data_IF_079198426961
#
_entry.id   IF_079198426961
#
_cell.length_a   1.000
_cell.length_b   1.000
_cell.length_c   1.000
_cell.angle_alpha   90.00
_cell.angle_beta   90.00
_cell.angle_gamma   90.00
#
_symmetry.space_group_name_H-M   'P 1'
#
loop_
_entity.id
_entity.type
_entity.pdbx_description
1 polymer ?
#
# COMPACT_ATOMS: atom_id res chain seq x y z
N UNK A 1 -50.70 -3.57 43.99
CA UNK A 1 -49.76 -3.69 43.67
C UNK A 1 -49.55 -4.54 42.15
N UNK A 2 -50.09 -4.49 41.44
CA UNK A 2 -50.78 -4.66 40.09
C UNK A 2 -50.28 -2.98 39.34
N UNK A 3 -50.51 -2.26 39.91
CA UNK A 3 -50.30 -0.74 39.50
C UNK A 3 -48.79 0.22 39.73
N UNK A 4 -48.00 -0.66 40.23
CA UNK A 4 -46.31 0.03 40.51
C UNK A 4 -45.60 -0.82 39.46
N UNK A 5 -46.30 -2.03 39.11
CA UNK A 5 -45.20 -2.62 37.75
C UNK A 5 -45.37 -1.43 36.81
N UNK A 6 -46.96 -1.02 36.27
CA UNK A 6 -46.83 0.13 35.68
C UNK A 6 -46.30 1.15 35.08
N UNK A 7 -45.86 1.80 36.48
CA UNK A 7 -44.82 2.86 36.76
C UNK A 7 -43.29 2.51 36.20
N UNK A 8 -43.52 1.95 36.63
CA UNK A 8 -41.50 1.25 36.17
C UNK A 8 -41.64 1.35 34.72
N UNK A 9 -42.18 0.11 33.92
CA UNK A 9 -42.47 -0.18 32.74
C UNK A 9 -42.49 1.49 31.95
N UNK A 10 -43.40 2.57 32.36
CA UNK A 10 -43.43 3.74 31.56
C UNK A 10 -42.28 4.83 31.52
N UNK A 11 -41.96 4.70 33.24
CA UNK A 11 -40.47 5.60 33.29
C UNK A 11 -39.17 5.12 32.54
N UNK A 12 -39.34 3.62 32.52
CA UNK A 12 -38.02 2.78 31.59
C UNK A 12 -38.34 2.99 30.62
N UNK A 13 -39.26 3.34 29.75
CA UNK A 13 -39.82 4.00 28.20
C UNK A 13 -39.45 5.30 28.15
N UNK A 14 -39.77 6.60 28.99
CA UNK A 14 -39.56 7.39 28.88
C UNK A 14 -37.98 7.74 28.72
N UNK A 15 -37.15 7.15 29.94
CA UNK A 15 -35.71 7.37 29.62
C UNK A 15 -35.23 6.77 28.39
N UNK A 16 -35.56 6.00 27.50
CA UNK A 16 -34.93 4.97 26.83
C UNK A 16 -35.11 5.77 25.66
N UNK A 17 -35.84 6.50 25.43
CA UNK A 17 -36.81 7.24 24.22
C UNK A 17 -36.17 8.54 24.51
N UNK A 18 -35.51 9.43 26.01
CA UNK A 18 -34.56 10.77 25.86
C UNK A 18 -33.48 10.41 25.88
N UNK A 19 -32.92 8.89 26.23
CA UNK A 19 -31.90 8.34 25.67
C UNK A 19 -31.34 8.51 24.32
N UNK A 20 -32.30 8.11 23.74
CA UNK A 20 -32.32 7.60 22.26
C UNK A 20 -32.55 9.08 21.35
N UNK A 21 -33.23 9.99 22.07
CA UNK A 21 -33.34 10.94 21.31
C UNK A 21 -32.57 11.89 21.19
N UNK A 22 -31.62 12.01 22.86
CA UNK A 22 -30.38 12.69 22.74
C UNK A 22 -29.21 12.04 22.16
N UNK A 23 -28.86 10.55 22.27
CA UNK A 23 -28.27 10.26 21.39
C UNK A 23 -28.28 10.47 20.00
N UNK A 24 -29.66 10.43 19.24
CA UNK A 24 -29.80 11.10 17.75
C UNK A 24 -29.58 12.61 17.96
N UNK A 25 -29.57 13.14 18.44
CA UNK A 25 -29.42 14.59 18.11
C UNK A 25 -27.57 15.37 18.53
N UNK A 26 -27.05 14.16 19.55
CA UNK A 26 -25.57 14.47 19.68
C UNK A 26 -25.11 13.49 18.55
N UNK A 27 -25.41 12.70 18.01
CA UNK A 27 -24.93 12.49 16.78
C UNK A 27 -25.21 12.77 15.66
N UNK A 28 -26.00 13.83 15.55
CA UNK A 28 -26.18 14.83 14.44
C UNK A 28 -25.64 16.04 14.67
N UNK A 29 -24.89 16.17 15.68
CA UNK A 29 -23.83 17.19 16.36
C UNK A 29 -22.69 17.41 14.49
N UNK A 30 -23.46 18.32 13.73
CA UNK A 30 -23.21 18.46 12.62
C UNK A 30 -21.27 18.37 12.58
N UNK A 31 -20.94 17.68 11.31
CA UNK A 31 -19.91 17.94 10.23
C UNK A 31 -20.54 18.88 9.89
N UNK A 32 -20.47 20.22 10.23
CA UNK A 32 -20.66 21.59 9.38
C UNK A 32 -19.83 21.05 8.22
N UNK A 33 -20.35 21.42 7.22
CA UNK A 33 -19.28 21.20 5.90
C UNK A 33 -18.49 21.89 6.39
N UNK A 34 -16.99 22.11 6.32
CA UNK A 34 -15.97 23.34 5.59
C UNK A 34 -16.21 23.69 4.75
N UNK A 35 -17.52 24.87 4.80
CA UNK A 35 -17.22 25.59 3.93
C UNK A 35 -17.80 26.97 4.96
N UNK A 36 -16.73 27.67 5.08
CA UNK A 36 -17.08 28.46 5.49
C UNK A 36 -17.53 29.23 4.43
N UNK A 37 -18.83 29.54 3.82
CA UNK A 37 -19.20 30.56 3.27
C UNK A 37 -18.66 31.85 3.32
N UNK A 38 -17.40 32.38 2.73
CA UNK A 38 -16.99 33.59 2.58
C UNK A 38 -17.99 34.37 2.18
N UNK A 39 -18.78 35.45 3.02
CA UNK A 39 -19.62 36.48 2.18
C UNK A 39 -18.61 37.15 1.27
N UNK A 40 -18.67 37.33 0.09
CA UNK A 40 -17.52 38.02 -0.63
C UNK A 40 -18.14 39.01 -1.03
N UNK A 41 -17.95 40.15 -1.03
CA UNK A 41 -19.05 41.56 -1.49
C UNK A 41 -18.66 41.58 -3.31
N UNK A 42 -19.73 41.80 -3.86
CA UNK A 42 -19.87 41.51 -5.23
C UNK A 42 -18.95 42.40 -6.01
N UNK A 43 -18.34 43.27 -5.90
CA UNK A 43 -17.42 44.16 -6.29
C UNK A 43 -15.77 43.46 -6.38
N UNK A 44 -15.61 43.14 -4.96
CA UNK A 44 -14.50 41.93 -4.69
C UNK A 44 -14.13 40.44 -5.19
N UNK A 45 -15.27 40.24 -5.91
CA UNK A 45 -15.56 38.57 -6.53
C UNK A 45 -14.41 38.28 -7.23
N UNK A 46 -14.17 39.34 -8.61
CA UNK A 46 -13.64 38.73 -9.51
C UNK A 46 -11.71 38.72 -8.86
N UNK A 47 -11.90 39.46 -8.09
CA UNK A 47 -9.92 39.32 -7.65
C UNK A 47 -10.52 38.12 -6.49
N UNK A 48 -11.17 37.46 -5.90
CA UNK A 48 -11.59 36.27 -5.06
C UNK A 48 -11.67 34.96 -5.80
N UNK A 49 -12.10 35.56 -6.94
CA UNK A 49 -11.96 34.08 -8.13
C UNK A 49 -10.90 34.17 -8.86
N UNK A 50 -10.19 34.64 -8.78
CA UNK A 50 -8.59 34.96 -9.22
C UNK A 50 -7.68 34.08 -8.58
N UNK A 51 -7.59 34.55 -7.32
CA UNK A 51 -6.63 34.04 -5.85
C UNK A 51 -7.14 32.61 -5.53
N UNK A 52 -8.56 32.49 -5.48
CA UNK A 52 -8.81 31.01 -5.09
C UNK A 52 -8.71 30.25 -6.41
N UNK A 53 -8.72 30.58 -7.37
CA UNK A 53 -8.62 29.48 -8.54
C UNK A 53 -7.30 29.21 -8.87
N UNK A 54 -6.70 30.19 -8.63
CA UNK A 54 -5.24 29.77 -8.62
C UNK A 54 -4.73 29.03 -7.43
N UNK A 55 -5.11 29.33 -6.43
CA UNK A 55 -4.62 28.66 -5.06
C UNK A 55 -5.34 26.86 -5.14
N UNK A 56 -6.32 26.24 -6.05
CA UNK A 56 -6.98 25.39 -6.31
C UNK A 56 -6.24 24.84 -7.40
N UNK A 57 -5.70 25.49 -8.21
CA UNK A 57 -4.39 24.90 -9.38
C UNK A 57 -3.18 24.49 -8.74
N UNK A 58 -2.71 25.68 -8.07
CA UNK A 58 -1.40 24.80 -7.21
C UNK A 58 -1.48 23.85 -6.68
N UNK A 59 -2.57 23.85 -5.60
CA UNK A 59 -2.62 22.83 -5.10
C UNK A 59 -3.55 21.61 -5.39
N UNK A 60 -3.87 21.60 -6.54
CA UNK A 60 -3.86 20.26 -7.02
C UNK A 60 -2.38 19.68 -7.80
N UNK A 61 -1.41 20.68 -8.24
CA UNK A 61 -0.49 20.41 -8.69
C UNK A 61 0.48 19.87 -7.62
N UNK A 62 0.43 20.31 -6.38
CA UNK A 62 1.05 20.14 -5.27
C UNK A 62 0.71 18.53 -4.79
N UNK A 63 -0.54 18.42 -4.91
CA UNK A 63 -1.47 16.83 -4.18
C UNK A 63 -1.05 15.94 -5.14
N UNK A 64 -0.49 16.78 -6.88
CA UNK A 64 -0.38 15.66 -8.04
C UNK A 64 1.78 15.06 -7.60
N UNK A 65 2.24 16.05 -7.01
CA UNK A 65 3.71 15.73 -6.77
C UNK A 65 3.82 14.71 -5.76
N UNK A 66 3.13 15.23 -5.02
CA UNK A 66 2.63 14.24 -3.60
C UNK A 66 2.78 13.31 -3.81
N UNK A 67 1.58 12.82 -4.79
CA UNK A 67 1.64 11.24 -5.20
C UNK A 67 2.84 10.65 -5.94
N UNK A 68 2.93 11.44 -7.17
CA UNK A 68 4.08 11.08 -7.45
C UNK A 68 5.73 11.15 -6.93
N UNK A 69 5.63 11.49 -5.83
CA UNK A 69 6.98 11.46 -5.24
C UNK A 69 6.98 10.65 -3.94
N UNK A 70 5.70 9.89 -3.86
CA UNK A 70 5.95 9.25 -2.37
C UNK A 70 5.67 9.93 -1.41
N UNK A 71 4.66 10.89 -1.44
CA UNK A 71 4.24 11.43 0.10
C UNK A 71 5.32 12.85 0.45
N UNK A 72 5.94 13.15 -0.64
CA UNK A 72 6.95 14.46 -0.11
C UNK A 72 6.13 15.31 -1.45
N UNK A 73 5.74 16.56 -1.62
CA UNK A 73 5.65 17.79 -2.56
C UNK A 73 6.84 17.70 -2.59
N UNK A 74 8.01 18.13 -2.09
CA UNK A 74 8.76 18.50 -2.09
C UNK A 74 10.09 17.53 -1.58
N UNK A 75 10.83 17.02 -2.69
CA UNK A 75 11.69 15.85 -1.66
C UNK A 75 12.93 16.38 -1.30
N UNK A 76 12.94 16.33 0.01
CA UNK A 76 15.02 16.89 0.89
C UNK A 76 15.73 16.44 0.00
N UNK A 77 16.90 17.81 -0.32
CA UNK A 77 17.88 17.83 -0.83
C UNK A 77 18.38 16.34 -0.79
N UNK A 78 18.44 15.95 1.05
CA UNK A 78 19.67 14.87 1.58
C UNK A 78 19.16 13.56 0.79
N UNK A 79 17.97 13.21 0.43
CA UNK A 79 17.24 12.07 -0.23
C UNK A 79 17.46 12.38 -1.68
N UNK A 80 17.09 13.24 -2.58
CA UNK A 80 17.56 13.12 -4.12
C UNK A 80 19.30 12.41 -4.25
N UNK A 81 20.04 13.39 -3.37
CA UNK A 81 21.53 13.17 -3.37
C UNK A 81 21.60 11.88 -3.47
N UNK A 82 20.82 10.78 -3.13
CA UNK A 82 21.20 9.55 -2.43
C UNK A 82 20.63 8.23 -3.60
N UNK A 83 21.24 8.29 -4.37
CA UNK A 83 21.11 7.34 -5.97
C UNK A 83 20.48 6.36 -5.36
N UNK A 84 20.96 5.04 -4.70
CA UNK A 84 20.38 3.91 -3.87
C UNK A 84 19.25 4.21 -3.09
N UNK A 85 19.24 5.21 -2.82
CA UNK A 85 18.01 5.07 -1.31
C UNK A 85 16.57 5.59 -1.88
N UNK A 86 16.43 5.66 -3.43
CA UNK A 86 15.27 6.12 -4.23
C UNK A 86 14.97 5.52 -5.42
N UNK A 87 14.10 5.29 -5.98
CA UNK A 87 13.75 5.17 -7.76
C UNK A 87 13.52 6.45 -8.26
N UNK A 88 13.63 6.12 -9.83
CA UNK A 88 13.05 7.79 -10.78
C UNK A 88 11.90 6.83 -11.24
N UNK A 89 10.78 7.81 -11.86
CA UNK A 89 9.75 7.29 -12.68
C UNK A 89 9.92 8.00 -14.05
N UNK A 90 11.28 9.00 -14.07
CA UNK A 90 11.17 9.13 -15.55
C UNK A 90 12.93 9.16 -15.95
N UNK A 91 13.15 9.22 -17.27
CA UNK A 91 14.66 9.03 -17.35
C UNK A 91 15.65 10.14 -17.36
N UNK A 92 14.93 11.31 -17.13
CA UNK A 92 15.70 12.44 -16.17
C UNK A 92 16.13 12.87 -14.59
N UNK A 93 15.28 12.03 -14.39
CA UNK A 93 15.10 11.94 -12.89
C UNK A 93 14.28 13.47 -11.85
N UNK A 94 13.75 13.70 -12.72
CA UNK A 94 12.93 14.92 -11.96
C UNK A 94 12.07 14.42 -10.78
N UNK A 95 11.47 13.35 -11.43
CA UNK A 95 10.48 12.79 -10.12
C UNK A 95 11.09 11.37 -9.24
N UNK A 96 11.56 11.05 -8.72
CA UNK A 96 11.89 10.60 -7.62
C UNK A 96 11.33 10.36 -6.24
N UNK A 97 10.92 9.31 -5.97
CA UNK A 97 10.65 8.42 -5.01
C UNK A 97 11.45 7.52 -4.14
N UNK A 98 11.61 8.57 -3.08
CA UNK A 98 12.59 7.63 -1.83
C UNK A 98 11.76 6.97 -1.05
N UNK A 99 12.47 5.83 -1.06
CA UNK A 99 12.51 4.67 0.01
C UNK A 99 11.78 5.30 1.04
N UNK A 100 10.51 4.71 1.59
CA UNK A 100 10.21 4.98 3.14
C UNK A 100 10.95 4.33 4.10
N UNK A 101 11.80 3.06 3.67
CA UNK A 101 12.23 2.67 4.33
C UNK A 101 13.74 2.20 3.91
N UNK A 102 14.97 2.19 4.21
CA UNK A 102 16.03 2.35 3.48
C UNK A 102 17.28 2.12 4.68
N UNK A 103 18.25 1.03 4.96
CA UNK A 103 19.26 1.15 5.65
C UNK A 103 19.01 1.00 7.42
N UNK A 104 17.70 0.85 7.89
CA UNK A 104 16.82 0.75 8.95
C UNK A 104 16.25 2.26 9.34
N UNK A 105 16.45 3.01 8.33
CA UNK A 105 15.66 4.50 8.81
C UNK A 105 14.59 4.88 8.02
N UNK A 106 13.19 5.01 8.91
CA UNK A 106 11.89 5.50 8.59
C UNK A 106 12.40 7.09 7.67
N UNK A 107 11.75 7.05 6.30
CA UNK A 107 11.35 8.05 5.59
C UNK A 107 10.10 8.74 5.38
N UNK A 108 9.18 8.66 6.51
CA UNK A 108 7.90 8.55 6.08
C UNK A 108 7.91 9.83 6.53
N UNK A 109 7.44 10.85 5.27
CA UNK A 109 6.75 12.30 6.03
C UNK A 109 5.74 12.40 6.92
N UNK A 110 5.48 13.12 7.74
CA UNK A 110 4.24 13.15 8.93
C UNK A 110 2.99 13.60 8.25
N UNK A 111 1.53 13.64 7.95
CA UNK A 111 0.75 14.73 7.77
C UNK A 111 1.11 15.55 7.94
N UNK A 112 1.27 16.33 8.97
CA UNK A 112 1.47 17.70 9.34
C UNK A 112 3.19 18.57 8.67
N UNK A 113 3.73 17.44 8.16
CA UNK A 113 5.10 17.72 7.15
C UNK A 113 4.14 17.75 5.88
N UNK A 114 3.59 17.26 5.42
CA UNK A 114 2.96 17.19 3.98
C UNK A 114 1.93 18.19 3.87
N UNK A 115 1.08 18.51 4.99
CA UNK A 115 0.04 19.75 5.74
C UNK A 115 0.95 21.18 4.76
N UNK A 116 1.91 21.20 5.47
CA UNK A 116 3.11 22.17 5.43
C UNK A 116 3.55 22.39 3.87
N UNK A 117 4.01 21.44 3.69
CA UNK A 117 4.86 21.17 1.94
C UNK A 117 3.53 21.82 1.10
N UNK A 118 2.55 21.36 1.47
CA UNK A 118 1.42 21.55 0.27
C UNK A 118 1.55 23.33 0.37
N UNK A 119 1.01 23.29 1.44
CA UNK A 119 0.77 25.21 2.25
C UNK A 119 1.60 25.74 1.57
N UNK A 120 3.14 25.81 1.79
CA UNK A 120 4.73 26.30 1.60
C UNK A 120 4.83 25.97 -0.67
N UNK A 121 4.16 25.44 -1.27
CA UNK A 121 4.68 24.82 -2.29
C UNK A 121 3.24 26.01 -3.51
N UNK A 122 2.40 26.08 -2.56
CA UNK A 122 1.10 27.36 -3.08
C UNK A 122 1.28 28.64 -2.66
N UNK A 123 1.83 28.65 -1.65
CA UNK A 123 2.48 30.07 -1.36
C UNK A 123 3.42 30.73 -2.41
N UNK A 124 4.78 29.86 -2.50
CA UNK A 124 5.27 30.35 -3.19
C UNK A 124 4.95 30.98 -4.71
N UNK A 125 3.92 29.72 -5.48
CA UNK A 125 3.80 30.00 -6.68
C UNK A 125 2.75 31.13 -6.80
N UNK A 126 2.14 31.53 -5.59
CA UNK A 126 1.05 32.37 -5.43
C UNK A 126 1.45 34.15 -6.60
N UNK A 127 2.90 34.26 -6.52
CA UNK A 127 3.05 35.58 -7.37
C UNK A 127 3.30 35.33 -8.72
N UNK A 128 3.29 33.96 -9.24
CA UNK A 128 3.57 34.01 -10.49
C UNK A 128 2.03 33.64 -11.53
N UNK A 129 1.13 33.41 -10.44
CA UNK A 129 -0.22 33.06 -11.27
C UNK A 129 -1.32 33.72 -11.03
N UNK A 130 -1.21 34.53 -9.87
CA UNK A 130 -1.84 36.28 -9.31
C UNK A 130 -1.75 37.54 -10.62
N UNK A 131 -2.12 37.84 -10.92
CA UNK A 131 -1.74 39.12 -11.59
C UNK A 131 -2.88 40.22 -11.74
N UNK A 132 -2.66 40.88 -10.99
CA UNK A 132 -3.85 41.99 -10.16
C UNK A 132 -3.77 43.44 -11.52
N UNK A 133 -3.10 43.08 -12.20
CA UNK A 133 -3.02 44.27 -13.46
C UNK A 133 -3.87 43.85 -14.21
N UNK A 134 -4.16 42.73 -14.63
CA UNK A 134 -4.81 42.06 -15.59
C UNK A 134 -6.45 42.30 -15.05
N UNK A 135 -6.77 42.58 -13.66
CA UNK A 135 -8.15 42.87 -13.32
C UNK A 135 -8.70 44.10 -13.87
N UNK A 136 -7.54 45.31 -13.62
CA UNK A 136 -7.80 46.43 -14.34
C UNK A 136 -8.68 47.53 -12.89
N UNK A 137 -8.08 46.65 -11.63
CA UNK A 137 -8.75 47.21 -10.32
C UNK A 137 -7.49 47.91 -9.84
N UNK A 138 -8.00 48.82 -8.83
CA UNK A 138 -6.45 49.27 -8.17
C UNK A 138 -6.78 48.54 -6.82
N UNK A 139 -5.39 47.45 -6.71
CA UNK A 139 -5.59 46.52 -5.33
C UNK A 139 -4.13 46.89 -4.65
N UNK A 140 -4.45 47.20 -3.23
CA UNK A 140 -3.40 47.54 -2.46
C UNK A 140 -3.34 45.90 -1.55
N UNK A 141 -2.06 45.72 -1.25
CA UNK A 141 -1.46 44.22 -0.28
C UNK A 141 -0.73 45.25 0.71
N UNK A 142 -1.68 44.44 1.91
CA UNK A 142 -1.24 45.64 3.19
C UNK A 142 -0.34 43.99 4.31
N UNK A 143 -0.64 42.91 3.82
CA UNK A 143 0.07 41.63 4.39
C UNK A 143 0.73 40.91 3.31
N UNK A 144 1.69 40.15 4.16
CA UNK A 144 2.34 39.21 3.51
C UNK A 144 1.24 37.75 3.30
N UNK A 145 1.27 37.40 2.38
CA UNK A 145 0.59 36.14 2.37
C UNK A 145 0.68 35.27 2.63
N UNK A 146 -0.04 34.57 3.84
CA UNK A 146 0.44 33.20 4.71
C UNK A 146 -0.78 32.44 4.27
N UNK A 147 0.05 31.01 4.17
CA UNK A 147 -1.04 29.87 3.85
C UNK A 147 -1.05 28.88 4.89
N UNK A 148 -2.12 28.26 5.31
CA UNK A 148 -2.33 26.85 5.62
C UNK A 148 -3.06 25.55 5.28
N UNK A 149 -2.79 24.26 5.17
CA UNK A 149 -3.34 23.23 4.65
C UNK A 149 -4.18 22.46 5.92
N UNK A 150 -5.27 21.83 5.90
CA UNK A 150 -5.53 20.75 6.28
C UNK A 150 -6.23 19.36 5.66
N UNK A 151 -5.71 18.51 5.91
CA UNK A 151 -6.21 17.00 5.20
C UNK A 151 -6.92 15.97 5.68
N UNK A 152 -7.63 16.66 6.77
CA UNK A 152 -8.42 15.33 7.27
C UNK A 152 -9.45 14.75 7.02
N UNK A 153 -10.39 15.30 5.99
CA UNK A 153 -11.12 14.63 5.20
C UNK A 153 -11.39 15.00 3.45
N UNK A 154 -11.43 16.04 3.05
CA UNK A 154 -10.42 16.47 2.09
C UNK A 154 -9.35 17.60 2.64
N UNK A 155 -8.70 18.16 1.32
CA UNK A 155 -7.54 19.17 1.54
C UNK A 155 -8.42 20.41 1.27
N UNK A 156 -8.60 20.93 2.62
CA UNK A 156 -8.73 22.38 2.59
C UNK A 156 -7.38 22.90 2.98
N UNK A 157 -7.34 24.51 1.68
CA UNK A 157 -6.08 25.29 1.94
C UNK A 157 -6.98 26.55 2.36
N UNK A 158 -5.93 27.51 3.18
CA UNK A 158 -6.99 28.37 3.88
C UNK A 158 -5.27 29.66 3.71
N UNK A 159 -5.52 30.27 3.19
CA UNK A 159 -5.19 31.12 2.53
C UNK A 159 -5.77 32.95 3.45
N UNK A 160 -4.46 33.70 4.44
CA UNK A 160 -4.68 34.72 4.55
C UNK A 160 -3.61 35.92 3.93
N UNK A 161 -4.56 36.98 3.35
CA UNK A 161 -3.62 37.91 2.43
C UNK A 161 -4.64 39.33 2.09
N UNK A 162 -4.37 40.37 3.31
CA UNK A 162 -5.14 41.76 3.44
C UNK A 162 -5.01 42.25 2.08
N UNK A 163 -5.59 42.34 1.35
CA UNK A 163 -6.27 42.89 -0.05
C UNK A 163 -7.05 44.03 0.06
N UNK A 164 -6.80 44.95 -0.17
CA UNK A 164 -7.99 46.18 -0.50
C UNK A 164 -8.08 46.90 -1.97
N UNK A 165 -9.42 46.89 -2.09
CA UNK A 165 -9.78 46.77 -3.35
C UNK A 165 -10.42 48.49 -3.60
N UNK A 166 -10.01 49.25 -4.18
CA UNK A 166 -10.35 50.63 -4.57
C UNK A 166 -11.18 51.20 -5.80
N UNK A 167 -12.01 50.95 -5.59
CA UNK A 167 -13.18 51.58 -6.95
C UNK A 167 -13.55 53.24 -7.01
N UNK A 168 -12.84 54.31 -7.01
CA UNK A 168 -13.10 55.40 -6.79
C UNK A 168 -12.88 56.05 -5.31
N UNK A 169 -14.08 56.48 -4.15
CA UNK A 169 -14.49 56.54 -2.97
C UNK A 169 -14.16 55.55 -2.24
N UNK A 170 -14.84 54.35 -2.71
CA UNK A 170 -14.78 53.18 -2.18
C UNK A 170 -13.62 51.85 -1.88
N UNK A 171 -13.82 51.46 -1.07
CA UNK A 171 -12.89 50.33 -0.02
C UNK A 171 -12.90 49.54 -0.19
N UNK A 172 -12.58 48.16 -0.20
CA UNK A 172 -13.64 46.76 -0.24
C UNK A 172 -12.38 45.47 0.52
N UNK A 173 -11.84 45.81 1.66
CA UNK A 173 -11.04 44.96 2.24
C UNK A 173 -11.63 43.46 1.97
N UNK A 174 -10.70 42.54 1.51
CA UNK A 174 -10.77 41.03 1.55
C UNK A 174 -9.47 40.44 2.10
N UNK A 175 -8.95 39.48 3.03
CA UNK A 175 -8.65 39.64 3.90
C UNK A 175 -8.27 37.52 4.16
N UNK A 176 -9.26 36.64 3.56
CA UNK A 176 -9.58 35.46 3.38
C UNK A 176 -9.67 34.77 2.66
N UNK A 177 -9.05 33.82 1.90
CA UNK A 177 -9.18 32.86 0.89
C UNK A 177 -9.52 31.62 1.43
N UNK A 178 -10.60 30.45 0.67
CA UNK A 178 -10.31 29.07 1.30
C UNK A 178 -11.05 28.47 -0.25
N UNK A 179 -10.09 27.24 -0.03
CA UNK A 179 -10.35 26.39 -1.10
C UNK A 179 -10.62 25.34 -0.93
N UNK A 180 -11.13 23.92 -1.34
CA UNK A 180 -11.78 22.82 -0.70
C UNK A 180 -11.08 22.04 -2.58
N UNK A 181 -10.19 20.91 -2.06
CA UNK A 181 -9.68 19.79 -3.24
C UNK A 181 -10.45 18.96 -2.53
N UNK A 182 -11.14 18.23 -3.43
CA UNK A 182 -11.91 16.91 -3.01
C UNK A 182 -11.20 15.56 -3.36
N UNK A 183 -9.96 15.37 -2.29
CA UNK A 183 -9.27 14.13 -2.79
C UNK A 183 -8.75 14.33 -0.68
N UNK A 184 -9.48 12.30 -0.29
CA UNK A 184 -9.08 11.75 0.97
C UNK A 184 -7.64 11.39 1.30
N UNK A 185 -7.13 12.55 1.26
CA UNK A 185 -5.10 12.53 1.63
C UNK A 185 -5.31 11.63 2.83
N UNK A 186 -5.68 12.22 3.93
CA UNK A 186 -5.53 11.24 5.23
C UNK A 186 -6.03 9.49 5.01
N UNK A 187 -6.97 9.87 4.07
CA UNK A 187 -7.31 8.28 4.21
C UNK A 187 -6.33 7.65 3.09
N UNK A 188 -5.74 7.65 2.31
CA UNK A 188 -4.33 7.08 1.47
C UNK A 188 -3.41 6.98 2.16
N UNK A 189 -3.16 8.13 3.45
CA UNK A 189 -1.86 8.23 4.04
C UNK A 189 -2.08 6.86 4.95
N UNK A 190 -3.22 7.19 5.59
CA UNK A 190 -3.74 5.75 6.75
C UNK A 190 -3.52 4.17 6.67
N UNK A 191 -3.98 4.57 5.22
CA UNK A 191 -3.46 3.01 4.02
C UNK A 191 -2.44 2.53 3.59
N UNK A 192 -1.68 3.32 3.31
CA UNK A 192 -0.35 3.19 2.90
C UNK A 192 0.52 3.08 4.31
N UNK A 193 0.19 3.30 5.75
CA UNK A 193 0.64 3.67 6.89
C UNK A 193 0.84 2.22 7.28
N UNK A 194 -0.82 1.49 7.11
CA UNK A 194 -0.99 0.19 7.71
C UNK A 194 -0.39 -0.83 6.78
N UNK A 195 0.03 -0.37 5.56
CA UNK A 195 0.73 -1.55 5.20
C UNK A 195 2.03 -1.60 5.20
N UNK A 196 2.32 -0.07 5.23
CA UNK A 196 4.02 -0.49 5.77
C UNK A 196 4.82 -1.08 7.01
N UNK A 197 3.35 -0.81 7.92
CA UNK A 197 3.56 -1.70 9.48
C UNK A 197 3.39 -3.02 9.24
N UNK A 198 2.16 -3.37 8.48
CA UNK A 198 2.30 -5.01 8.09
C UNK A 198 3.37 -6.04 7.36
N UNK A 199 4.14 -5.47 6.42
CA UNK A 199 5.54 -5.72 5.77
C UNK A 199 6.53 -5.45 7.03
N UNK A 200 6.01 -4.64 7.51
CA UNK A 200 7.89 -4.40 8.93
C UNK A 200 7.28 -5.33 9.63
N UNK A 201 6.39 -5.62 10.64
CA UNK A 201 6.04 -7.07 11.46
C UNK A 201 5.67 -8.25 10.35
N UNK A 202 5.22 -8.75 9.43
CA UNK A 202 5.31 -9.66 9.13
C UNK A 202 5.60 -10.72 7.46
N UNK A 203 6.78 -9.36 7.47
CA UNK A 203 7.81 -9.65 5.86
C UNK A 203 7.11 -10.30 4.96
N UNK A 204 6.10 -10.23 4.38
CA UNK A 204 5.16 -10.49 4.00
C UNK A 204 5.51 -10.64 2.52
N UNK A 205 6.45 -9.63 1.76
CA UNK A 205 6.71 -9.64 0.67
C UNK A 205 8.09 -10.46 0.44
N UNK A 206 8.93 -10.34 1.95
CA UNK A 206 10.05 -11.49 1.76
C UNK A 206 9.75 -12.40 1.42
N UNK A 207 8.59 -13.36 2.60
CA UNK A 207 7.96 -14.76 2.43
C UNK A 207 7.57 -15.11 1.39
N UNK A 208 6.38 -14.02 0.44
CA UNK A 208 6.32 -14.75 -1.12
C UNK A 208 7.12 -15.02 -1.84
N UNK A 209 8.22 -13.83 -1.77
CA UNK A 209 9.66 -14.11 -2.36
C UNK A 209 10.27 -15.36 -2.34
N UNK A 210 10.43 -15.79 -1.60
CA UNK A 210 10.89 -17.27 -1.07
C UNK A 210 10.15 -18.12 -1.74
N UNK A 211 8.87 -17.79 -0.82
CA UNK A 211 7.87 -19.20 -2.13
C UNK A 211 7.92 -18.94 -3.11
N UNK A 212 7.79 -17.51 -4.22
CA UNK A 212 8.14 -17.47 -5.72
C UNK A 212 9.14 -18.31 -6.00
N UNK A 213 10.09 -18.31 -5.34
CA UNK A 213 12.13 -18.61 -5.68
C UNK A 213 11.94 -20.13 -5.48
N UNK A 214 11.35 -20.63 -4.92
CA UNK A 214 11.19 -22.12 -4.44
C UNK A 214 10.19 -22.84 -5.32
N UNK A 215 9.28 -21.87 -6.11
CA UNK A 215 8.55 -22.91 -6.73
C UNK A 215 9.14 -22.37 -9.03
N UNK A 216 10.08 -21.81 -8.70
CA UNK A 216 10.65 -21.71 -10.03
C UNK A 216 11.78 -22.50 -10.58
N UNK A 217 12.05 -23.59 -11.37
CA UNK A 217 12.79 -24.50 -11.59
C UNK A 217 13.94 -24.08 -11.78
N UNK A 218 14.34 -22.54 -12.43
CA UNK A 218 15.34 -21.75 -12.74
C UNK A 218 15.82 -21.22 -12.43
N UNK A 219 15.56 -21.22 -10.55
CA UNK A 219 15.93 -20.79 -9.32
C UNK A 219 16.60 -21.69 -8.77
N UNK A 220 17.72 -22.20 -8.46
CA UNK A 220 17.96 -23.44 -7.36
C UNK A 220 18.15 -22.76 -6.24
N UNK A 221 17.69 -23.33 -5.48
CA UNK A 221 17.24 -23.48 -3.99
C UNK A 221 18.54 -24.17 -3.40
N UNK A 222 17.64 -25.32 -3.41
CA UNK A 222 18.44 -26.41 -2.73
C UNK A 222 17.80 -27.74 -3.13
N UNK A 223 19.01 -28.30 -3.59
CA UNK A 223 18.67 -29.97 -3.90
C UNK A 223 19.40 -30.79 -4.25
N UNK A 224 18.88 -31.93 -5.32
CA UNK A 224 19.90 -33.45 -5.34
C UNK A 224 19.58 -33.82 -6.85
N UNK A 225 20.52 -34.13 -7.66
CA UNK A 225 20.43 -34.64 -9.00
C UNK A 225 21.34 -35.48 -9.43
N UNK A 226 20.88 -36.39 -9.94
CA UNK A 226 22.23 -37.63 -10.68
C UNK A 226 22.78 -37.13 -11.42
N UNK A 227 23.56 -36.96 -11.66
CA UNK A 227 24.80 -36.07 -12.65
C UNK A 227 26.47 -36.69 -11.93
N UNK A 228 27.02 -37.03 -13.04
CA UNK A 228 28.63 -37.17 -12.56
C UNK A 228 29.25 -36.12 -12.84
N UNK A 229 28.61 -35.04 -13.74
CA UNK A 229 29.22 -33.84 -13.98
C UNK A 229 28.38 -32.60 -13.15
N UNK A 230 29.29 -31.45 -12.28
CA UNK A 230 28.66 -30.68 -11.33
C UNK A 230 27.94 -29.57 -12.62
N UNK A 231 26.87 -29.49 -12.02
CA UNK A 231 26.05 -28.29 -12.28
C UNK A 231 26.41 -27.26 -12.17
N UNK A 232 25.97 -26.07 -12.90
CA UNK A 232 26.49 -24.48 -12.65
C UNK A 232 25.64 -23.77 -14.01
N UNK A 233 25.31 -22.80 -12.83
CA UNK A 233 23.89 -21.73 -12.70
C UNK A 233 25.11 -20.69 -13.35
N UNK A 234 25.02 -19.65 -14.19
CA UNK A 234 25.05 -18.26 -14.63
C UNK A 234 24.36 -17.45 -13.17
N UNK A 235 25.19 -16.26 -12.74
CA UNK A 235 24.47 -15.89 -11.42
C UNK A 235 23.42 -14.54 -12.43
N UNK A 236 23.93 -14.53 -12.85
CA UNK A 236 22.96 -13.22 -14.07
C UNK A 236 22.00 -13.66 -15.10
N UNK A 237 21.47 -15.12 -15.35
CA UNK A 237 20.76 -15.73 -15.37
C UNK A 237 19.94 -15.75 -14.66
N UNK A 238 20.32 -16.48 -13.24
CA UNK A 238 19.30 -16.59 -11.92
C UNK A 238 19.03 -14.85 -11.21
N UNK A 239 20.00 -13.91 -11.39
CA UNK A 239 19.26 -12.30 -11.19
C UNK A 239 18.69 -12.33 -12.27
N UNK A 240 18.49 -12.36 -13.71
CA UNK A 240 17.32 -11.47 -14.85
C UNK A 240 15.94 -12.40 -14.61
N UNK A 241 15.89 -13.53 -14.16
CA UNK A 241 15.04 -14.70 -13.61
C UNK A 241 14.01 -14.18 -12.71
N UNK A 242 14.69 -14.19 -11.37
CA UNK A 242 14.14 -13.64 -10.06
C UNK A 242 13.31 -12.13 -11.01
N UNK A 243 14.33 -11.12 -11.25
CA UNK A 243 13.67 -9.67 -11.78
C UNK A 243 12.60 -10.18 -12.69
N UNK A 244 12.55 -10.63 -13.65
CA UNK A 244 11.18 -11.29 -14.74
C UNK A 244 10.18 -11.82 -13.91
N UNK A 245 10.30 -13.48 -12.71
CA UNK A 245 9.28 -13.52 -11.64
C UNK A 245 8.47 -12.64 -11.15
N UNK A 246 9.43 -11.74 -10.63
CA UNK A 246 9.15 -10.58 -9.70
C UNK A 246 8.01 -9.86 -10.32
N UNK A 247 8.72 -9.17 -11.46
CA UNK A 247 8.12 -7.93 -12.18
C UNK A 247 6.33 -9.01 -12.48
N UNK A 248 6.16 -9.55 -13.20
CA UNK A 248 5.23 -10.56 -13.21
C UNK A 248 4.08 -10.58 -12.20
N UNK A 249 4.57 -11.33 -11.15
CA UNK A 249 4.02 -11.91 -10.27
C UNK A 249 3.55 -10.27 -8.76
N UNK A 250 4.26 -9.92 -8.89
CA UNK A 250 3.83 -8.90 -7.78
C UNK A 250 2.91 -7.77 -7.91
N UNK A 251 2.56 -7.79 -9.43
CA UNK A 251 1.23 -6.88 -9.39
C UNK A 251 0.05 -7.64 -9.19
N UNK A 252 -0.02 -8.60 -8.66
CA UNK A 252 -1.32 -10.19 -8.57
C UNK A 252 -1.26 -9.73 -6.91
N UNK A 253 -0.61 -9.42 -6.10
CA UNK A 253 -0.47 -8.94 -4.90
C UNK A 253 -1.67 -8.27 -4.37
N UNK A 254 -2.83 -8.81 -3.62
CA UNK A 254 -3.86 -8.18 -3.22
C UNK A 254 -3.78 -7.61 -1.77
N UNK A 255 -4.46 -6.63 -1.81
CA UNK A 255 -4.94 -6.17 -0.39
C UNK A 255 -5.86 -6.11 0.08
N UNK A 256 -6.16 -6.88 1.10
CA UNK A 256 -7.51 -7.17 1.91
C UNK A 256 -8.27 -5.70 2.35
N UNK A 257 -9.29 -5.62 2.12
CA UNK A 257 -10.41 -4.61 2.45
C UNK A 257 -10.10 -3.46 1.42
N UNK A 258 -9.70 -3.56 0.67
CA UNK A 258 -9.48 -2.46 -0.57
C UNK A 258 -10.00 -3.20 -1.52
N UNK A 259 -10.43 -2.12 -2.91
CA UNK A 259 -10.71 -2.29 -4.05
C UNK A 259 -9.19 -2.95 -4.60
N UNK A 260 -10.22 -4.16 -5.32
CA UNK A 260 -9.46 -5.60 -6.33
C UNK A 260 -10.36 -6.23 -7.26
N UNK A 261 -9.20 -6.94 -7.98
CA UNK A 261 -10.22 -7.42 -8.98
C UNK A 261 -10.47 -9.06 -7.82
N UNK A 262 -11.85 -9.33 -8.21
CA UNK A 262 -12.70 -10.64 -7.06
C UNK A 262 -11.34 -11.80 -7.79
N UNK A 263 -11.97 -12.83 -6.52
CA UNK A 263 -11.43 -14.14 -6.77
C UNK A 263 -12.15 -14.49 -7.33
N UNK A 264 -11.94 -15.85 -8.11
CA UNK A 264 -12.62 -16.73 -9.26
C UNK A 264 -13.49 -17.32 -7.72
N UNK A 265 -13.61 -17.54 -6.43
CA UNK A 265 -14.74 -18.33 -5.40
C UNK A 265 -14.72 -17.45 -4.55
N UNK A 266 -15.81 -17.59 -4.13
CA UNK A 266 -16.10 -17.04 -2.47
C UNK A 266 -15.05 -17.34 -1.46
N UNK A 267 -14.53 -16.17 -0.71
CA UNK A 267 -14.28 -16.49 0.82
C UNK A 267 -14.17 -17.48 1.49
N UNK A 268 -15.71 -18.19 1.37
CA UNK A 268 -16.18 -19.38 2.05
C UNK A 268 -15.46 -20.46 1.42
N UNK A 269 -15.09 -20.43 0.00
CA UNK A 269 -14.74 -22.02 -0.40
C UNK A 269 -13.34 -21.91 -0.28
N UNK A 270 -13.02 -20.63 -0.34
CA UNK A 270 -10.91 -20.69 0.14
C UNK A 270 -10.73 -21.35 1.45
N UNK A 271 -11.70 -21.24 2.47
CA UNK A 271 -12.15 -21.28 3.97
C UNK A 271 -12.12 -22.95 3.93
N UNK A 272 -12.63 -23.35 3.00
CA UNK A 272 -12.98 -24.84 3.45
C UNK A 272 -12.01 -25.40 2.97
N UNK A 273 -11.34 -25.32 1.47
CA UNK A 273 -9.91 -25.50 0.76
C UNK A 273 -8.64 -25.45 1.77
N UNK A 274 -8.54 -24.72 3.08
CA UNK A 274 -7.47 -24.23 3.83
C UNK A 274 -8.17 -25.60 4.85
N UNK A 275 -9.31 -25.46 5.25
CA UNK A 275 -9.42 -26.73 6.23
C UNK A 275 -9.49 -27.92 5.14
N UNK A 276 -9.16 -28.43 3.79
CA UNK A 276 -9.68 -29.65 3.45
C UNK A 276 -8.23 -30.08 3.49
N UNK A 277 -7.32 -28.54 3.06
CA UNK A 277 -5.48 -28.69 3.49
C UNK A 277 -5.02 -29.28 4.48
N UNK A 278 -5.66 -28.70 5.87
CA UNK A 278 -4.81 -29.10 6.92
C UNK A 278 -5.17 -30.01 7.60
N UNK A 279 -6.74 -30.72 7.19
CA UNK A 279 -7.20 -32.15 7.06
C UNK A 279 -6.67 -33.51 6.85
N UNK A 280 -6.39 -33.03 5.41
CA UNK A 280 -5.15 -33.92 4.74
C UNK A 280 -3.84 -33.92 5.46
N UNK A 281 -3.18 -32.79 5.68
CA UNK A 281 -1.85 -33.47 6.39
C UNK A 281 -2.27 -33.80 7.72
N UNK A 282 -2.69 -33.68 8.43
CA UNK A 282 -3.15 -34.15 9.32
C UNK A 282 -3.22 -35.88 9.50
N UNK A 283 -3.66 -35.94 8.45
CA UNK A 283 -4.21 -37.12 8.12
C UNK A 283 -3.19 -38.10 7.66
N UNK A 284 -2.36 -37.43 6.66
CA UNK A 284 -0.80 -37.98 5.90
C UNK A 284 0.31 -37.81 7.30
N UNK A 285 0.12 -36.79 9.03
CA UNK A 285 1.31 -37.12 9.35
C UNK A 285 0.85 -38.22 10.72
N UNK A 286 0.07 -39.00 10.38
CA UNK A 286 -0.26 -39.60 11.89
C UNK A 286 -0.16 -41.14 11.61
N UNK A 287 1.06 -41.08 12.14
CA UNK A 287 1.86 -42.97 12.61
C UNK A 287 1.11 -43.71 12.89
N UNK A 288 0.05 -43.83 13.15
CA UNK A 288 -1.25 -44.98 13.28
C UNK A 288 -1.41 -45.13 11.80
N UNK A 289 -1.10 -44.62 10.76
CA UNK A 289 -1.50 -44.85 9.51
C UNK A 289 0.02 -45.27 8.87
N UNK A 290 0.70 -46.16 9.73
CA UNK A 290 1.99 -46.52 8.99
C UNK A 290 1.94 -47.62 8.42
N UNK A 291 0.73 -48.11 7.99
CA UNK A 291 0.52 -49.25 7.33
C UNK A 291 -0.10 -48.95 5.26
N UNK A 292 0.32 -47.52 5.06
CA UNK A 292 -0.06 -47.13 3.67
C UNK A 292 0.86 -47.88 2.42
N UNK A 293 1.76 -48.77 3.09
CA UNK A 293 2.93 -49.99 2.30
C UNK A 293 2.20 -51.31 2.17
N UNK A 294 1.36 -51.86 3.04
CA UNK A 294 0.88 -53.12 3.04
C UNK A 294 -0.74 -52.76 3.12
N UNK A 295 -1.34 -52.57 3.09
CA UNK A 295 -2.68 -51.96 2.92
C UNK A 295 -3.32 -51.24 2.05
N UNK A 296 -3.39 -50.95 0.75
CA UNK A 296 -4.20 -50.48 -0.31
C UNK A 296 -5.94 -50.80 0.24
N UNK A 297 -6.20 -51.95 0.68
CA UNK A 297 -7.39 -52.35 0.53
C UNK A 297 -8.32 -52.20 1.87
N UNK A 298 -7.44 -50.95 2.96
CA UNK A 298 -8.45 -50.88 3.69
C UNK A 298 -9.51 -49.28 3.33
N UNK A 299 -10.98 -49.88 3.29
CA UNK A 299 -11.69 -48.51 2.29
C UNK A 299 -12.15 -47.04 3.31
N UNK A 300 -11.92 -47.45 4.65
CA UNK A 300 -12.97 -46.47 5.19
C UNK A 300 -11.73 -45.34 5.65
N UNK A 301 -10.20 -45.24 5.57
CA UNK A 301 -9.53 -44.33 5.46
C UNK A 301 -8.79 -43.53 3.88
N UNK A 302 -8.77 -44.74 3.08
CA UNK A 302 -8.51 -44.22 1.77
C UNK A 302 -9.68 -43.51 0.99
N UNK A 303 -10.92 -44.03 1.51
CA UNK A 303 -12.03 -42.97 1.00
C UNK A 303 -12.14 -41.19 1.39
N UNK A 304 -11.92 -40.99 2.42
CA UNK A 304 -11.80 -39.47 2.74
C UNK A 304 -10.58 -39.14 2.14
N UNK A 305 -9.46 -39.80 2.22
CA UNK A 305 -8.01 -38.94 1.95
C UNK A 305 -8.23 -38.46 0.14
N UNK A 306 -9.03 -39.48 -0.18
CA UNK A 306 -9.29 -39.39 -1.79
C UNK A 306 -10.13 -38.68 -2.54
N UNK A 307 -11.36 -38.51 -1.35
CA UNK A 307 -12.44 -37.51 -1.48
C UNK A 307 -11.48 -35.48 -1.21
N UNK A 308 -10.82 -35.95 0.00
CA UNK A 308 -10.30 -34.78 0.12
C UNK A 308 -9.21 -34.39 -1.11
N UNK A 309 -7.80 -34.79 -1.31
CA UNK A 309 -7.22 -35.10 -2.51
C UNK A 309 -8.26 -34.10 -3.89
N UNK A 310 -9.19 -34.85 -4.08
CA UNK A 310 -9.86 -34.66 -5.18
C UNK A 310 -10.35 -33.37 -5.47
N UNK A 311 -11.02 -33.07 -4.15
CA UNK A 311 -11.34 -31.55 -3.97
C UNK A 311 -10.74 -30.31 -3.83
N UNK A 312 -9.15 -30.62 -3.36
CA UNK A 312 -7.90 -29.90 -3.43
C UNK A 312 -7.42 -29.91 -4.90
N UNK A 313 -7.90 -31.04 -6.01
CA UNK A 313 -7.30 -31.03 -7.62
C UNK A 313 -8.36 -30.11 -8.13
N UNK A 314 -9.07 -29.62 -7.67
CA UNK A 314 -10.88 -29.13 -8.28
C UNK A 314 -10.68 -27.42 -7.59
N UNK A 315 -9.62 -27.03 -6.99
CA UNK A 315 -9.56 -25.76 -6.11
C UNK A 315 -9.21 -24.84 -7.25
N UNK A 316 -9.82 -23.33 -7.39
CA UNK A 316 -9.71 -22.71 -8.05
C UNK A 316 -8.56 -22.39 -8.55
N UNK A 317 -8.17 -21.73 -9.94
CA UNK A 317 -6.99 -21.09 -9.98
C UNK A 317 -6.31 -20.36 -9.28
N UNK A 318 -6.72 -19.44 -8.95
CA UNK A 318 -6.06 -18.52 -8.39
C UNK A 318 -6.46 -18.93 -6.48
N UNK A 319 -6.14 -20.18 -6.26
CA UNK A 319 -5.91 -20.22 -4.84
C UNK A 319 -4.70 -19.85 -4.31
N UNK A 320 -3.65 -20.22 -5.26
CA UNK A 320 -2.50 -19.47 -5.03
C UNK A 320 -2.05 -18.05 -4.45
N UNK A 321 -3.06 -17.27 -4.99
CA UNK A 321 -2.80 -15.48 -4.47
C UNK A 321 -4.10 -15.45 -3.66
N UNK A 322 -4.72 -16.48 -3.41
CA UNK A 322 -5.67 -16.42 -2.25
C UNK A 322 -5.03 -16.41 -0.97
N UNK A 323 -4.49 -17.83 -0.83
CA UNK A 323 -3.11 -18.05 0.33
C UNK A 323 -2.35 -17.39 0.46
N UNK A 324 -1.56 -16.46 -0.32
CA UNK A 324 -0.28 -16.20 -0.75
C UNK A 324 0.09 -14.99 -1.02
N UNK A 325 -0.66 -14.62 -1.81
CA UNK A 325 -0.28 -12.87 -2.07
C UNK A 325 -1.50 -12.18 -1.87
N UNK A 326 -2.50 -12.54 -0.89
CA UNK A 326 -3.44 -12.26 -0.08
C UNK A 326 -3.42 -10.84 1.06
N UNK A 327 -2.50 -9.66 0.68
CA UNK A 327 -1.78 -8.65 2.05
C UNK A 327 -3.36 -8.68 3.34
N UNK A 328 -3.08 -8.66 4.37
CA UNK A 328 -4.29 -8.23 5.21
C UNK A 328 -3.21 -7.80 6.28
N UNK A 329 -3.35 -6.12 5.79
CA UNK A 329 -2.87 -5.38 6.43
C UNK A 329 -3.76 -4.09 7.52
N UNK A 330 -4.74 -5.07 8.06
CA UNK A 330 -5.56 -4.56 9.08
C UNK A 330 -6.44 -3.49 8.67
N UNK A 331 -6.83 -3.09 7.51
CA UNK A 331 -7.08 -2.08 7.17
C UNK A 331 -9.05 -2.25 7.39
N UNK A 332 -9.15 -0.92 7.73
CA UNK A 332 -11.09 -1.06 7.81
C UNK A 332 -11.25 -1.27 6.15
N UNK A 333 -12.53 -1.49 5.64
CA UNK A 333 -13.39 -1.40 4.39
C UNK A 333 -12.61 -0.33 4.09
N UNK A 334 -12.22 0.24 2.76
CA UNK A 334 -12.15 1.30 1.64
C UNK A 334 -12.60 0.94 -0.02
N UNK A 335 -13.14 2.04 -0.75
CA UNK A 335 -13.48 1.92 -1.86
C UNK A 335 -11.91 1.96 -2.75
N UNK A 336 -10.66 2.47 -1.82
CA UNK A 336 -9.14 2.80 -2.48
C UNK A 336 -8.91 1.76 -3.18
N UNK A 337 -8.36 1.88 -4.48
CA UNK A 337 -7.48 0.80 -5.23
C UNK A 337 -5.87 0.59 -4.27
N UNK A 338 -5.94 -0.38 -4.36
CA UNK A 338 -4.10 -0.35 -4.20
C UNK A 338 -3.52 -1.54 -5.03
N UNK A 339 -2.06 -1.37 -5.52
CA UNK A 339 -1.39 -1.99 -6.73
C UNK A 339 -0.25 -2.14 -5.74
N UNK A 340 0.27 -3.34 -6.44
CA UNK A 340 2.07 -3.34 -5.86
C UNK A 340 2.53 -3.45 -7.06
N UNK A 341 3.96 -2.94 -7.37
CA UNK A 341 4.33 -2.28 -8.61
C UNK A 341 6.23 -2.68 -8.34
N UNK A 342 6.41 -3.40 -9.34
CA UNK A 342 8.00 -3.58 -9.44
C UNK A 342 8.13 -3.37 -10.61
N UNK A 343 9.68 -3.26 -11.20
CA UNK A 343 10.22 -2.91 -12.21
C UNK A 343 11.88 -3.04 -12.45
N UNK A 344 11.97 -4.04 -13.45
CA UNK A 344 13.23 -4.55 -13.52
C UNK A 344 14.40 -3.59 -13.86
N UNK A 345 13.90 -2.49 -14.40
CA UNK A 345 14.51 -1.16 -14.55
C UNK A 345 15.41 -0.03 -13.33
N UNK A 346 14.32 -0.33 -12.24
CA UNK A 346 14.79 -0.44 -11.09
C UNK A 346 16.05 -1.22 -10.36
N UNK A 347 16.42 -1.89 -10.72
CA UNK A 347 17.53 -2.92 -10.21
C UNK A 347 16.93 -3.42 -9.10
N UNK A 348 18.46 -4.54 -8.29
CA UNK A 348 17.85 -5.39 -7.70
C UNK A 348 19.54 -5.37 -7.25
N UNK A 349 19.66 -5.54 -5.74
CA UNK A 349 20.86 -5.89 -5.21
C UNK A 349 20.87 -7.59 -4.79
N UNK A 350 21.72 -8.28 -5.70
CA UNK A 350 21.75 -10.11 -5.63
C UNK A 350 22.98 -10.47 -5.49
N UNK A 351 22.90 -11.20 -4.21
CA UNK A 351 24.56 -12.04 -3.59
C UNK A 351 23.74 -13.37 -3.35
N UNK A 352 24.73 -14.31 -3.98
CA UNK A 352 24.53 -15.87 -3.74
C UNK A 352 25.37 -16.33 -3.13
N UNK A 353 25.39 -17.21 -2.19
CA UNK A 353 26.46 -18.53 -1.85
C UNK A 353 26.18 -20.03 -1.52
N UNK A 354 27.28 -20.12 -1.79
CA UNK A 354 28.29 -20.83 -2.32
C UNK A 354 28.30 -19.75 -3.75
N UNK A 355 29.18 -19.55 -4.42
CA UNK A 355 29.80 -19.47 -5.87
C UNK A 355 30.86 -19.12 -5.81
N UNK A 356 31.07 -19.47 -7.20
CA UNK A 356 32.55 -19.78 -7.81
C UNK A 356 32.55 -18.86 -8.52
N UNK A 357 33.70 -17.44 -8.81
CA UNK A 357 33.04 -16.42 -9.81
C UNK A 357 31.65 -15.84 -9.93
N UNK A 358 31.55 -16.08 -11.30
CA UNK A 358 30.48 -15.71 -11.53
C UNK A 358 29.20 -16.87 -12.23
N UNK A 359 28.88 -18.03 -11.25
CA UNK A 359 28.69 -18.81 -11.34
C UNK A 359 28.46 -19.22 -10.14
N UNK A 360 27.04 -20.07 -10.14
CA UNK A 360 26.33 -20.92 -9.23
C UNK A 360 27.12 -22.52 -9.16
N UNK A 361 27.61 -23.06 -8.59
CA UNK A 361 27.81 -24.33 -8.59
C UNK A 361 28.03 -25.42 -7.63
N UNK A 362 27.16 -26.57 -8.26
CA UNK A 362 26.57 -28.01 -7.34
C UNK A 362 28.43 -28.62 -6.71
N UNK A 363 27.34 -29.12 -5.42
CA UNK A 363 28.82 -30.10 -4.97
C UNK A 363 28.45 -31.67 -4.43
N UNK A 364 29.36 -32.78 -4.88
CA UNK A 364 28.87 -33.50 -4.71
C UNK A 364 28.91 -34.23 -3.87
N UNK A 365 27.96 -35.32 -3.14
CA UNK A 365 27.13 -35.87 -2.47
C UNK A 365 28.18 -36.75 -1.39
N UNK A 366 28.41 -36.87 -0.32
CA UNK A 366 29.24 -37.36 0.26
C UNK A 366 28.44 -39.01 0.58
N UNK A 367 28.41 -39.75 -0.48
CA UNK A 367 28.04 -41.56 -0.26
C UNK A 367 28.46 -42.50 -0.03
N UNK A 368 28.36 -43.45 0.74
CA UNK A 368 29.13 -44.31 1.22
C UNK A 368 29.50 -44.90 -0.47
N UNK A 369 31.00 -45.87 -0.03
CA UNK A 369 31.61 -46.73 -1.11
C UNK A 369 30.67 -47.59 -2.07
N UNK A 370 29.70 -47.55 -1.54
CA UNK A 370 28.78 -49.08 -2.65
C UNK A 370 28.07 -48.20 -3.36
N UNK A 371 27.51 -46.58 -3.48
CA UNK A 371 26.71 -46.07 -3.72
C UNK A 371 27.50 -44.51 -4.76
N UNK A 372 28.66 -44.88 -4.99
CA UNK A 372 29.56 -43.87 -5.72
C UNK A 372 29.01 -43.94 -6.60
N UNK A 373 28.62 -44.79 -7.79
CA UNK A 373 28.28 -45.16 -9.25
C UNK A 373 26.95 -44.01 -9.75
N UNK A 374 26.21 -44.03 -8.55
CA UNK A 374 25.21 -42.91 -8.46
C UNK A 374 25.32 -41.81 -8.82
N UNK A 375 26.49 -40.80 -8.63
CA UNK A 375 27.07 -39.40 -9.01
C UNK A 375 25.87 -38.67 -8.23
N UNK A 376 25.59 -38.50 -7.10
CA UNK A 376 24.72 -37.67 -6.98
C UNK A 376 25.35 -36.50 -6.37
N UNK A 377 24.83 -34.98 -6.89
CA UNK A 377 25.20 -33.71 -6.74
C UNK A 377 24.00 -33.24 -5.56
N UNK A 378 24.48 -32.57 -4.95
CA UNK A 378 23.61 -31.68 -3.84
C UNK A 378 23.92 -29.88 -3.95
N UNK A 379 22.68 -29.41 -4.01
CA UNK A 379 23.00 -28.14 -4.06
C UNK A 379 22.32 -27.59 -3.00
N UNK A 380 23.05 -26.21 -1.96
CA UNK A 380 21.99 -25.43 -1.51
C UNK A 380 22.23 -24.19 -1.44
N UNK A 381 21.79 -23.23 -1.97
CA UNK A 381 22.23 -21.83 -2.51
C UNK A 381 21.20 -20.76 -1.35
N UNK A 382 22.06 -20.06 -0.62
CA UNK A 382 21.69 -18.63 0.53
C UNK A 382 21.48 -17.68 -0.78
N UNK A 383 20.67 -16.98 -0.68
CA UNK A 383 20.69 -15.37 -1.66
C UNK A 383 20.21 -14.57 -0.47
N UNK A 384 20.71 -13.59 -0.56
CA UNK A 384 20.89 -11.70 0.20
C UNK A 384 19.74 -11.47 -1.53
N UNK A 385 18.86 -10.63 -1.16
CA UNK A 385 18.21 -9.84 -2.30
C UNK A 385 18.04 -8.66 -1.68
N UNK A 386 18.15 -7.33 -2.27
CA UNK A 386 17.09 -6.06 -2.06
C UNK A 386 16.59 -5.93 -3.38
N UNK A 387 15.17 -5.88 -3.80
CA UNK A 387 14.58 -4.97 -4.91
C UNK A 387 13.21 -3.97 -4.14
N UNK A 388 13.71 -2.92 -4.60
CA UNK A 388 12.38 -1.92 -4.85
C UNK A 388 11.00 -2.78 -5.20
N UNK A 389 10.00 -2.05 -4.16
CA UNK A 389 8.53 -2.30 -4.21
C UNK A 389 7.82 -0.48 -4.30
N UNK A 390 7.16 -0.73 -5.27
CA UNK A 390 5.98 0.53 -4.61
C UNK A 390 4.22 -0.15 -4.40
N UNK A 391 4.43 0.77 -3.35
CA UNK A 391 2.53 0.61 -3.42
C UNK A 391 1.87 1.77 -4.12
N UNK A 392 1.10 1.78 -5.18
CA UNK A 392 0.20 2.62 -5.32
C UNK A 392 -1.58 2.48 -5.53
#
# INVERSE_FOLDING_TARGET
MKAQATMYVLVGAIILLLVGVTAYYTTQVRVVPIEEQIDVPPDARPVYDMVSSCMEQLGRQAILALGLQGGYVDVPPALKRQPLGRISLDPYNEFVVPYWYYKEERRIPSLAEIENQIANRVMLGMPDCVRFEETGLDIQQNSELSMVANTNKDVLLTAKWDLVIKEGDKSTPLDKYVVRIPVSLKEVYDVAIKIYQAEGDGLFLANLTIDLMSMNEEIPTAGMELSCQKTRWRTTEVEAEIQSMMKGLLPMVRVKNTDHAPFQASARVYKKLAKDATLLQAMLLDERIHDLSSDFDNPRQSGDVKALGKRLKNAPEDSYEFFNMFLDAGLPKSDLQVTVEHQTEWGMLFNVQPRDGTKMVSSRAKVGAMLKFLCFNQFHFNYDLTYPVMFR
#
